data_IF_379131292058
#
_entry.id   IF_379131292058
#
_cell.length_a   1.000
_cell.length_b   1.000
_cell.length_c   1.000
_cell.angle_alpha   90.00
_cell.angle_beta   90.00
_cell.angle_gamma   90.00
#
_symmetry.space_group_name_H-M   'P 1'
#
loop_
_entity.id
_entity.type
_entity.pdbx_description
1 polymer ?
#
# COMPACT_ATOMS: atom_id res chain seq x y z
N UNK A 1 -25.29 1.82 -14.83
CA UNK A 1 -25.47 1.44 -13.63
C UNK A 1 -24.21 0.73 -13.01
N UNK A 2 -23.03 1.37 -12.42
CA UNK A 2 -21.82 0.99 -11.95
C UNK A 2 -22.23 0.80 -10.37
N UNK A 3 -22.34 -0.55 -10.56
CA UNK A 3 -21.86 -0.84 -8.66
C UNK A 3 -20.85 -0.19 -8.33
N UNK A 4 -20.53 0.50 -7.18
CA UNK A 4 -19.34 1.12 -6.39
C UNK A 4 -19.02 -0.23 -5.66
N UNK A 5 -17.78 -1.54 -6.56
CA UNK A 5 -17.53 -2.32 -5.54
C UNK A 5 -17.19 -1.79 -4.24
N UNK A 6 -17.66 -2.43 -2.98
CA UNK A 6 -17.76 -2.20 -1.82
C UNK A 6 -16.09 -2.48 -1.39
N UNK A 7 -15.30 -1.11 -1.44
CA UNK A 7 -13.85 -1.40 -1.01
C UNK A 7 -13.82 -1.90 0.46
N UNK A 8 -13.27 -3.20 0.65
CA UNK A 8 -13.35 -3.87 2.33
C UNK A 8 -12.25 -2.88 3.03
N UNK A 9 -12.68 -1.69 3.88
CA UNK A 9 -11.52 -0.96 4.90
C UNK A 9 -11.31 -1.84 5.84
N UNK A 10 -11.73 -2.73 6.64
CA UNK A 10 -10.86 -4.02 7.09
C UNK A 10 -9.93 -4.61 6.62
N UNK A 11 -9.76 -4.35 5.32
CA UNK A 11 -8.34 -5.33 4.44
C UNK A 11 -7.64 -5.12 5.49
N UNK A 12 -6.22 -6.29 5.29
CA UNK A 12 -4.91 -6.75 6.24
C UNK A 12 -3.92 -5.55 5.46
N UNK A 13 -3.54 -4.54 6.15
CA UNK A 13 -2.39 -3.67 5.31
C UNK A 13 -1.20 -4.50 5.72
N UNK A 14 -0.16 -4.58 4.54
CA UNK A 14 1.25 -4.97 4.73
C UNK A 14 1.84 -4.30 4.07
N UNK A 15 2.86 -3.75 5.08
CA UNK A 15 3.98 -3.11 3.88
C UNK A 15 5.52 -3.63 4.01
N UNK A 16 5.88 -3.57 2.58
CA UNK A 16 7.00 -4.42 2.24
C UNK A 16 8.35 -3.75 2.96
N UNK A 17 9.21 -3.48 3.41
CA UNK A 17 10.52 -3.10 3.89
C UNK A 17 11.49 -2.64 2.14
N UNK A 18 11.90 -1.82 1.79
CA UNK A 18 12.86 -1.88 1.05
C UNK A 18 14.64 -1.37 1.68
N UNK A 19 15.29 -1.89 1.76
CA UNK A 19 16.49 -1.42 2.41
C UNK A 19 17.00 -0.51 0.92
N UNK A 20 16.58 -0.33 0.17
CA UNK A 20 17.62 0.10 -0.83
C UNK A 20 18.38 1.81 -0.40
N UNK A 21 19.15 1.96 -0.33
CA UNK A 21 19.84 3.43 0.17
C UNK A 21 19.67 4.12 -1.21
N UNK A 22 19.26 5.57 -0.84
CA UNK A 22 19.02 6.23 -2.49
C UNK A 22 20.28 7.41 -2.12
N UNK A 23 21.18 7.11 -3.02
CA UNK A 23 22.38 8.11 -2.71
C UNK A 23 22.13 9.11 -4.08
N UNK A 24 22.44 10.47 -3.51
CA UNK A 24 23.62 10.86 -2.28
C UNK A 24 23.21 11.09 -1.06
N UNK A 25 21.78 10.51 -0.84
CA UNK A 25 21.10 10.82 0.06
C UNK A 25 21.04 9.98 1.51
N UNK A 26 22.13 8.54 1.18
CA UNK A 26 22.97 7.22 2.38
C UNK A 26 21.22 7.14 3.48
N UNK A 27 20.07 7.64 2.37
CA UNK A 27 18.74 6.61 3.50
C UNK A 27 17.96 5.83 2.29
N UNK A 28 17.18 4.89 2.91
CA UNK A 28 16.02 4.45 2.01
C UNK A 28 14.59 5.28 1.69
N UNK A 29 14.45 5.42 0.42
CA UNK A 29 13.23 6.47 -0.22
C UNK A 29 12.30 6.39 0.90
N UNK A 30 11.72 5.13 1.68
CA UNK A 30 10.95 5.61 2.35
C UNK A 30 11.25 6.53 3.58
N UNK A 31 12.74 7.12 4.12
CA UNK A 31 12.51 7.78 5.12
C UNK A 31 13.06 9.40 4.10
N UNK A 32 12.86 9.16 3.21
CA UNK A 32 13.25 10.81 2.85
C UNK A 32 11.99 11.75 2.38
N UNK A 33 12.19 13.06 2.95
CA UNK A 33 11.08 14.07 2.72
C UNK A 33 10.50 14.33 0.94
N UNK A 34 9.29 13.95 0.89
CA UNK A 34 8.56 14.43 -0.75
C UNK A 34 7.91 15.43 -0.21
N UNK A 35 8.04 16.71 -0.72
CA UNK A 35 7.77 18.19 0.46
C UNK A 35 8.09 18.20 1.35
N UNK A 36 7.09 18.05 2.35
CA UNK A 36 6.99 18.39 3.61
C UNK A 36 7.06 17.02 4.47
N UNK A 37 6.80 16.05 3.83
CA UNK A 37 6.56 14.49 4.62
C UNK A 37 6.85 13.48 3.94
N UNK A 38 7.50 12.38 4.99
CA UNK A 38 8.14 11.05 4.05
C UNK A 38 7.03 10.25 3.72
N UNK A 39 7.12 9.38 2.66
CA UNK A 39 7.05 8.34 2.18
C UNK A 39 5.64 7.70 2.81
N UNK A 40 6.45 7.32 3.87
CA UNK A 40 5.48 6.56 5.26
C UNK A 40 4.13 7.42 5.76
N UNK A 41 4.97 8.44 5.99
CA UNK A 41 3.97 9.94 6.57
C UNK A 41 2.75 9.99 5.71
N UNK A 42 3.01 9.90 4.32
CA UNK A 42 2.26 10.04 3.21
C UNK A 42 1.15 8.92 2.61
N UNK A 43 1.97 7.69 2.68
CA UNK A 43 0.97 7.01 2.64
C UNK A 43 -0.09 6.99 3.76
N UNK A 44 0.09 6.72 5.19
CA UNK A 44 -0.63 6.70 5.96
C UNK A 44 -1.77 7.59 6.01
N UNK A 45 -1.49 8.80 5.20
CA UNK A 45 -2.66 9.89 5.15
C UNK A 45 -3.45 9.56 4.25
N UNK A 46 -2.85 9.12 2.99
CA UNK A 46 -4.18 8.56 2.19
C UNK A 46 -4.87 7.48 2.57
N UNK A 47 -4.44 6.15 2.92
CA UNK A 47 -5.37 5.18 4.10
C UNK A 47 -5.94 5.47 4.74
N UNK A 48 -5.64 6.99 6.12
CA UNK A 48 -6.41 7.64 6.44
C UNK A 48 -7.70 8.21 5.65
N UNK A 49 -7.90 8.80 5.06
CA UNK A 49 -8.40 9.83 4.24
C UNK A 49 -9.54 8.28 3.11
N UNK A 50 -8.93 7.10 3.13
CA UNK A 50 -9.78 6.33 2.60
C UNK A 50 -10.60 5.75 3.56
N UNK A 51 -10.85 5.98 5.08
CA UNK A 51 -10.76 5.24 5.81
C UNK A 51 -10.56 3.69 6.90
N UNK A 52 -9.36 3.45 6.23
CA UNK A 52 -9.18 2.05 6.20
C UNK A 52 -8.81 1.97 7.97
N UNK A 53 -8.78 0.40 8.16
CA UNK A 53 -8.89 0.38 9.73
C UNK A 53 -7.53 -0.22 10.01
N UNK A 54 -6.74 -0.22 11.17
CA UNK A 54 -6.15 -1.19 11.75
C UNK A 54 -4.64 -0.55 10.91
N UNK A 55 -3.62 -0.77 11.66
CA UNK A 55 -2.18 -0.63 11.33
C UNK A 55 -1.27 -1.54 10.56
N UNK A 56 -1.12 -0.88 9.82
CA UNK A 56 0.19 -2.26 8.48
C UNK A 56 0.98 -2.73 9.28
N UNK A 57 1.41 -4.07 8.63
CA UNK A 57 2.26 -4.87 9.50
C UNK A 57 3.52 -4.48 8.48
N UNK A 58 4.76 -4.34 8.89
CA UNK A 58 6.03 -4.17 8.55
C UNK A 58 6.52 -5.76 7.63
N UNK A 59 6.79 -6.19 6.80
CA UNK A 59 7.31 -7.36 6.37
C UNK A 59 8.56 -7.06 5.13
N UNK A 60 9.56 -8.07 5.03
CA UNK A 60 10.70 -7.85 4.85
C UNK A 60 10.88 -8.54 3.61
N UNK A 61 9.67 -9.60 3.43
CA UNK A 61 9.87 -10.41 2.13
C UNK A 61 8.06 -10.98 1.64
N UNK A 62 7.66 -11.08 0.52
CA UNK A 62 6.36 -11.47 0.40
C UNK A 62 5.89 -12.73 1.34
N UNK A 63 6.90 -13.97 1.01
CA UNK A 63 6.54 -15.03 1.86
C UNK A 63 6.59 -14.83 3.29
N UNK A 64 6.59 -14.00 3.99
CA UNK A 64 5.68 -13.46 5.53
C UNK A 64 4.55 -13.28 5.42
N UNK A 65 3.85 -13.10 4.50
CA UNK A 65 2.13 -13.49 3.94
C UNK A 65 1.63 -14.40 3.83
N UNK A 66 1.67 -15.35 5.17
CA UNK A 66 1.12 -16.64 5.09
C UNK A 66 -0.85 -16.41 4.53
N UNK A 67 -0.82 -17.53 4.14
CA UNK A 67 -2.42 -17.83 3.02
C UNK A 67 -3.44 -17.49 4.18
N UNK A 68 -3.56 -16.34 4.39
CA UNK A 68 -4.38 -16.21 5.33
C UNK A 68 -6.17 -15.68 4.43
N UNK A 69 -6.96 -16.38 4.82
CA UNK A 69 -8.34 -15.81 3.57
C UNK A 69 -9.09 -14.19 3.78
N UNK A 70 -7.86 -13.50 4.80
CA UNK A 70 -8.46 -12.30 4.77
C UNK A 70 -7.93 -11.64 3.38
N UNK A 71 -8.63 -11.14 3.23
CA UNK A 71 -8.40 -9.67 1.99
C UNK A 71 -6.89 -8.82 2.28
N UNK A 72 -5.92 -8.83 1.31
CA UNK A 72 -5.22 -8.09 1.93
C UNK A 72 -4.17 -7.33 1.01
N UNK A 73 -3.72 -6.21 1.35
CA UNK A 73 -3.18 -5.15 0.71
C UNK A 73 -1.63 -5.29 0.71
N UNK A 74 -0.75 -5.37 -0.26
CA UNK A 74 0.63 -5.36 -0.04
C UNK A 74 0.91 -3.79 -0.81
N UNK A 75 1.90 -3.13 -0.21
CA UNK A 75 2.57 -2.03 -1.03
C UNK A 75 3.69 -1.73 -0.39
N UNK A 76 5.00 -1.15 -1.01
CA UNK A 76 6.24 -0.89 -0.65
C UNK A 76 6.39 0.11 -0.04
N UNK A 77 7.01 0.61 1.11
CA UNK A 77 7.75 1.55 1.57
C UNK A 77 8.21 2.63 0.92
N UNK A 78 8.62 2.44 -0.07
CA UNK A 78 9.37 3.24 -1.53
C UNK A 78 8.89 3.95 -2.79
N UNK A 79 7.48 3.36 -2.30
CA UNK A 79 6.39 3.95 -3.55
C UNK A 79 5.46 4.91 -3.36
N UNK A 80 5.26 6.19 -3.73
CA UNK A 80 4.69 7.06 -3.64
C UNK A 80 3.40 6.80 -4.36
N UNK A 81 2.00 7.03 -3.64
CA UNK A 81 0.66 7.09 -4.39
C UNK A 81 -0.45 7.67 -4.10
N UNK A 82 -1.30 8.10 -5.07
CA UNK A 82 -2.37 8.41 -4.22
C UNK A 82 -3.33 7.76 -3.96
N UNK A 83 -4.92 8.45 -3.56
CA UNK A 83 -5.95 7.74 -3.33
C UNK A 83 -7.13 7.53 -4.26
N UNK A 84 -6.38 7.69 -5.72
CA UNK A 84 -7.32 7.73 -6.77
C UNK A 84 -6.58 6.20 -7.35
N UNK A 85 -4.99 6.17 -7.19
CA UNK A 85 -4.58 5.36 -7.46
C UNK A 85 -5.09 3.50 -6.62
N UNK A 86 -4.71 3.82 -5.26
CA UNK A 86 -5.50 2.91 -4.55
C UNK A 86 -6.68 2.24 -4.55
N UNK A 87 -7.73 3.39 -5.19
CA UNK A 87 -9.07 2.74 -5.42
C UNK A 87 -9.20 2.01 -6.64
N UNK A 88 -8.65 2.30 -7.61
CA UNK A 88 -8.26 1.70 -8.94
C UNK A 88 -7.90 0.01 -8.53
N UNK A 89 -6.65 0.30 -7.92
CA UNK A 89 -6.40 -1.06 -7.76
C UNK A 89 -7.33 -2.20 -7.21
N UNK A 90 -7.54 -1.41 -5.82
CA UNK A 90 -9.01 -2.07 -5.36
C UNK A 90 -10.31 -2.26 -5.89
N UNK A 91 -10.81 -1.77 -6.86
CA UNK A 91 -11.86 -1.84 -7.84
C UNK A 91 -11.53 -3.15 -8.91
N UNK A 92 -9.80 -2.83 -9.60
CA UNK A 92 -9.61 -3.73 -10.13
C UNK A 92 -9.84 -5.49 -9.66
N UNK A 93 -9.15 -5.65 -8.26
CA UNK A 93 -8.81 -6.89 -7.99
C UNK A 93 -10.08 -7.42 -7.45
N UNK A 94 -11.35 -6.75 -7.08
CA UNK A 94 -12.38 -7.12 -6.49
C UNK A 94 -12.97 -7.14 -7.79
N UNK A 95 -13.37 -6.64 -9.04
CA UNK A 95 -14.28 -6.88 -10.52
C UNK A 95 -13.67 -8.22 -10.81
N UNK A 96 -12.20 -8.57 -10.82
CA UNK A 96 -11.81 -9.74 -11.04
C UNK A 96 -11.59 -10.68 -10.25
N UNK A 97 -11.57 -10.73 -9.04
CA UNK A 97 -11.70 -11.93 -8.04
C UNK A 97 -9.76 -12.12 -8.17
N UNK A 98 -9.21 -11.66 -8.31
CA UNK A 98 -7.66 -11.67 -8.70
C UNK A 98 -6.81 -10.82 -8.17
N UNK A 99 -5.87 -11.34 -7.91
CA UNK A 99 -4.56 -10.43 -7.13
C UNK A 99 -4.41 -8.98 -8.20
N UNK A 100 -4.43 -7.81 -7.96
CA UNK A 100 -4.13 -7.04 -8.83
C UNK A 100 -2.97 -5.97 -8.76
N UNK A 101 -1.94 -6.22 -9.26
CA UNK A 101 -0.31 -5.37 -9.15
C UNK A 101 -0.22 -4.22 -9.89
N UNK A 102 0.41 -3.27 -9.11
CA UNK A 102 0.69 -1.85 -10.35
C UNK A 102 2.27 -2.29 -10.48
N UNK A 103 2.43 -2.99 -11.63
CA UNK A 103 3.85 -2.97 -11.98
C UNK A 103 5.00 -3.27 -10.90
N UNK A 104 6.37 -3.54 -11.76
CA UNK A 104 7.15 -4.48 -11.76
C UNK A 104 8.50 -3.56 -11.58
#
# INVERSE_FOLDING_TARGET
>A
MTSRGTVDRRMRRCILETKQVIHPFESPAARLPVLNRTIVEHQEDVFTQLKFKGRPFLISSLEEISSSTSPTLVYRDDIYFNKEIVLEFLNRASATGKPARLAF
#
